data_IF_571310399935
#
_entry.id   IF_571310399935
#
_cell.length_a   1.000
_cell.length_b   1.000
_cell.length_c   1.000
_cell.angle_alpha   90.00
_cell.angle_beta   90.00
_cell.angle_gamma   90.00
#
_symmetry.space_group_name_H-M   'P 1'
#
loop_
_entity.id
_entity.type
_entity.pdbx_description
1 polymer ?
#
# COMPACT_ATOMS: atom_id res chain seq x y z
N UNK A 1 21.29 -15.10 -8.79
CA UNK A 1 21.57 -14.14 -7.04
C UNK A 1 20.21 -14.27 -6.00
N UNK A 2 20.91 -14.96 -4.90
CA UNK A 2 19.32 -14.97 -3.85
C UNK A 2 20.38 -14.03 -2.40
N UNK A 3 19.21 -12.83 -2.28
CA UNK A 3 19.41 -12.86 -1.26
C UNK A 3 19.09 -13.13 0.68
N UNK A 4 20.47 -13.85 1.08
CA UNK A 4 19.26 -14.56 2.85
C UNK A 4 19.78 -13.90 3.88
N UNK A 5 18.89 -13.89 4.39
CA UNK A 5 18.65 -13.42 5.99
C UNK A 5 18.51 -14.28 7.20
N UNK A 6 19.69 -14.49 7.69
CA UNK A 6 19.28 -15.14 8.81
C UNK A 6 18.30 -14.35 10.03
N UNK A 7 17.25 -14.50 10.15
CA UNK A 7 16.00 -14.59 11.19
C UNK A 7 15.98 -14.67 12.54
N UNK A 8 16.54 -16.31 12.45
CA UNK A 8 16.25 -16.97 14.09
C UNK A 8 16.73 -16.44 14.98
N UNK A 9 17.32 -17.14 16.03
CA UNK A 9 17.86 -16.81 17.02
C UNK A 9 19.02 -17.37 17.27
N UNK A 10 19.80 -17.94 16.25
CA UNK A 10 20.89 -19.00 16.14
C UNK A 10 22.00 -18.54 14.84
N UNK A 11 22.67 -18.24 14.78
CA UNK A 11 23.56 -18.05 13.61
C UNK A 11 23.04 -19.34 12.64
N UNK A 12 23.49 -19.18 11.27
CA UNK A 12 22.94 -20.15 10.59
C UNK A 12 23.84 -20.58 9.13
N UNK A 13 24.28 -21.44 8.87
CA UNK A 13 24.75 -22.42 8.09
C UNK A 13 24.05 -22.46 6.17
N UNK A 14 24.05 -22.03 5.50
CA UNK A 14 23.51 -22.81 4.43
C UNK A 14 24.76 -23.93 3.36
N UNK A 15 23.80 -25.31 3.62
CA UNK A 15 24.50 -26.49 3.59
C UNK A 15 24.52 -26.85 2.15
N UNK A 16 23.42 -26.80 1.30
CA UNK A 16 22.90 -27.10 0.12
C UNK A 16 21.93 -26.43 -0.48
N UNK A 17 21.89 -26.16 -1.62
CA UNK A 17 21.02 -25.39 -2.49
C UNK A 17 20.21 -25.96 -3.25
N UNK A 18 19.25 -26.51 -3.40
CA UNK A 18 18.53 -26.84 -4.98
C UNK A 18 17.52 -26.06 -5.58
N UNK A 19 17.12 -26.00 -6.60
CA UNK A 19 16.86 -25.68 -7.85
C UNK A 19 15.89 -27.03 -8.37
N UNK A 20 14.40 -26.67 -7.99
CA UNK A 20 13.69 -27.89 -9.22
C UNK A 20 13.83 -29.42 -8.37
N UNK A 21 14.29 -29.10 -7.17
CA UNK A 21 14.71 -30.36 -6.57
C UNK A 21 15.90 -31.08 -6.95
N UNK A 22 16.96 -30.20 -7.73
CA UNK A 22 18.13 -30.53 -8.00
C UNK A 22 18.91 -30.15 -7.08
N UNK A 23 19.97 -30.36 -6.89
CA UNK A 23 21.52 -30.09 -5.91
C UNK A 23 22.27 -29.02 -6.91
N UNK A 24 21.97 -28.00 -6.72
CA UNK A 24 23.37 -26.97 -7.43
C UNK A 24 24.61 -26.27 -6.35
N UNK A 25 25.62 -26.37 -7.29
CA UNK A 25 26.83 -25.24 -6.34
C UNK A 25 25.91 -24.19 -6.07
N UNK A 26 26.76 -23.25 -5.28
CA UNK A 26 26.72 -21.82 -4.76
C UNK A 26 27.36 -21.54 -4.22
N UNK A 27 28.04 -20.53 -4.40
CA UNK A 27 29.04 -19.41 -3.66
C UNK A 27 28.47 -18.27 -2.41
N UNK A 28 28.53 -18.19 -1.69
CA UNK A 28 28.24 -17.15 -0.68
C UNK A 28 29.46 -16.14 -0.26
N UNK A 29 28.48 -14.90 -0.61
CA UNK A 29 29.27 -13.56 -0.28
C UNK A 29 28.95 -12.64 1.18
N UNK A 30 29.32 -12.42 2.60
CA UNK A 30 30.67 -12.94 3.11
C UNK A 30 30.61 -14.58 3.06
N UNK A 31 31.44 -15.17 3.43
CA UNK A 31 31.47 -17.04 3.05
C UNK A 31 31.33 -17.13 4.60
N UNK A 32 31.12 -18.66 5.32
CA UNK A 32 30.99 -18.71 6.27
C UNK A 32 29.32 -18.94 7.05
N UNK A 33 29.35 -18.89 8.50
CA UNK A 33 28.26 -18.91 9.03
C UNK A 33 27.52 -17.50 9.28
N UNK A 34 26.53 -17.40 9.23
CA UNK A 34 25.55 -16.24 8.45
C UNK A 34 24.66 -15.86 10.40
N UNK A 35 25.51 -14.93 10.65
CA UNK A 35 25.04 -14.20 11.88
C UNK A 35 23.45 -13.89 12.83
N UNK A 36 22.94 -14.04 13.51
CA UNK A 36 21.53 -13.23 13.30
C UNK A 36 21.33 -12.12 12.51
N UNK A 37 20.17 -11.64 11.85
CA UNK A 37 20.18 -10.31 11.42
C UNK A 37 21.23 -10.12 10.48
N UNK A 38 22.33 -11.06 10.24
CA UNK A 38 22.74 -10.73 9.00
C UNK A 38 22.60 -11.35 7.60
N UNK A 39 22.59 -10.82 6.41
CA UNK A 39 22.53 -10.85 5.07
C UNK A 39 23.63 -11.05 4.14
N UNK A 40 23.45 -12.27 3.30
CA UNK A 40 24.76 -12.94 2.62
C UNK A 40 23.82 -12.97 1.11
N UNK A 41 24.73 -12.71 0.26
CA UNK A 41 24.03 -13.21 -1.26
C UNK A 41 24.39 -14.68 -1.38
N UNK A 42 23.37 -15.35 -2.18
CA UNK A 42 24.03 -16.52 -2.75
C UNK A 42 24.03 -16.67 -4.16
N UNK A 43 25.26 -16.65 -5.26
CA UNK A 43 25.00 -17.05 -6.38
C UNK A 43 24.91 -18.90 -6.97
N UNK A 44 23.84 -18.66 -7.45
CA UNK A 44 24.10 -20.22 -8.12
C UNK A 44 23.72 -20.25 -9.54
N UNK A 45 24.70 -20.50 -10.15
CA UNK A 45 24.50 -20.62 -11.42
C UNK A 45 23.88 -21.87 -12.17
N UNK A 46 22.82 -21.25 -11.78
CA UNK A 46 21.33 -22.11 -12.32
C UNK A 46 21.11 -21.71 -14.31
N UNK A 47 21.23 -22.19 -14.98
CA UNK A 47 20.39 -22.49 -16.68
C UNK A 47 19.29 -21.41 -16.16
N UNK A 48 18.68 -20.54 -15.72
CA UNK A 48 17.35 -20.10 -15.86
C UNK A 48 16.74 -19.70 -17.27
N UNK A 49 15.82 -20.36 -17.41
CA UNK A 49 14.74 -20.26 -18.11
C UNK A 49 13.50 -19.15 -18.19
N UNK A 50 13.47 -18.14 -19.02
CA UNK A 50 12.74 -16.79 -18.60
C UNK A 50 11.21 -17.47 -19.19
N UNK A 51 10.38 -17.13 -18.09
CA UNK A 51 9.05 -17.39 -18.34
C UNK A 51 8.85 -18.50 -17.34
N UNK A 52 9.58 -19.32 -17.17
CA UNK A 52 9.33 -20.64 -16.24
C UNK A 52 9.05 -20.39 -15.06
N UNK A 53 8.60 -21.51 -14.28
CA UNK A 53 8.35 -21.74 -12.26
C UNK A 53 9.59 -22.51 -12.24
N UNK A 54 10.22 -21.81 -10.80
CA UNK A 54 11.45 -22.45 -9.97
C UNK A 54 10.94 -22.58 -8.69
N UNK A 55 11.24 -23.59 -8.30
CA UNK A 55 11.17 -23.75 -6.94
C UNK A 55 12.60 -23.86 -6.28
N UNK A 56 13.32 -22.94 -5.67
CA UNK A 56 14.88 -22.59 -4.93
C UNK A 56 14.48 -23.39 -3.45
N UNK A 57 15.32 -24.44 -2.85
CA UNK A 57 15.24 -24.88 -1.63
C UNK A 57 16.74 -24.43 -0.77
N UNK A 58 16.70 -24.27 0.19
CA UNK A 58 17.86 -23.95 1.11
C UNK A 58 17.87 -24.74 2.20
N UNK A 59 18.68 -25.96 1.78
CA UNK A 59 19.07 -26.63 3.56
C UNK A 59 20.14 -25.95 4.34
N UNK A 60 19.65 -26.01 5.65
CA UNK A 60 20.86 -25.79 6.10
C UNK A 60 21.60 -26.98 7.43
N UNK A 61 22.77 -26.60 7.73
CA UNK A 61 23.87 -27.46 8.58
C UNK A 61 23.03 -28.43 9.57
N UNK A 62 21.33 -27.52 10.08
CA UNK A 62 21.12 -28.22 11.11
C UNK A 62 19.49 -29.06 10.55
N UNK A 63 19.58 -29.15 8.92
CA UNK A 63 18.54 -29.75 8.32
C UNK A 63 16.96 -28.94 8.21
N UNK A 64 17.32 -28.00 8.21
CA UNK A 64 16.05 -27.03 8.13
C UNK A 64 15.96 -26.82 6.68
N UNK A 65 14.58 -26.61 6.28
CA UNK A 65 14.66 -26.44 4.65
C UNK A 65 13.60 -25.11 4.89
N UNK A 66 14.06 -24.23 3.36
CA UNK A 66 13.39 -23.29 3.31
C UNK A 66 13.34 -23.04 1.70
N UNK A 67 12.02 -23.23 1.16
CA UNK A 67 11.49 -23.14 -0.17
C UNK A 67 11.02 -21.75 -0.68
N UNK A 68 11.60 -21.10 -1.48
CA UNK A 68 11.26 -20.22 -2.15
C UNK A 68 10.55 -20.38 -3.69
N UNK A 69 8.99 -20.05 -4.11
CA UNK A 69 8.88 -20.45 -5.85
C UNK A 69 8.84 -19.52 -5.79
N UNK A 70 9.30 -19.18 -7.69
CA UNK A 70 9.38 -18.32 -8.03
C UNK A 70 8.66 -18.61 -9.13
N UNK A 71 7.31 -18.18 -9.25
CA UNK A 71 5.96 -18.42 -10.51
C UNK A 71 6.45 -17.87 -11.88
N UNK A 72 7.13 -17.00 -12.08
CA UNK A 72 7.92 -16.44 -13.02
C UNK A 72 9.44 -16.06 -13.02
N UNK A 73 10.17 -16.76 -13.90
CA UNK A 73 11.67 -16.25 -14.17
C UNK A 73 11.93 -14.96 -14.88
N UNK A 74 12.08 -13.64 -14.56
CA UNK A 74 12.32 -12.71 -14.95
C UNK A 74 13.55 -12.35 -14.44
N UNK A 75 13.80 -11.51 -15.39
CA UNK A 75 16.07 -10.78 -15.13
C UNK A 75 15.65 -9.89 -14.55
N UNK A 76 17.06 -10.33 -13.31
CA UNK A 76 16.79 -9.33 -12.22
C UNK A 76 16.90 -7.67 -12.95
N UNK A 77 16.11 -6.94 -11.95
CA UNK A 77 15.38 -5.30 -12.60
C UNK A 77 16.85 -5.16 -12.38
N UNK A 78 17.35 -4.63 -13.61
CA UNK A 78 18.53 -3.07 -13.96
C UNK A 78 18.16 -2.15 -13.67
N UNK A 79 18.68 -1.17 -12.74
CA UNK A 79 18.27 0.51 -12.83
C UNK A 79 18.27 1.02 -14.12
N UNK A 80 17.83 1.22 -14.92
CA UNK A 80 17.76 1.55 -16.56
C UNK A 80 16.72 2.56 -16.22
N UNK A 81 17.26 3.72 -17.01
CA UNK A 81 16.16 4.65 -17.19
C UNK A 81 14.76 4.43 -17.99
N UNK A 82 15.23 3.25 -18.31
CA UNK A 82 13.96 2.62 -19.52
C UNK A 82 12.92 1.53 -18.25
N UNK A 83 13.89 1.40 -17.42
CA UNK A 83 12.36 0.60 -16.38
C UNK A 83 12.28 1.18 -15.33
N UNK A 84 12.90 2.37 -15.10
CA UNK A 84 12.48 3.71 -14.21
C UNK A 84 11.07 4.30 -14.75
N UNK A 85 11.38 4.51 -16.27
CA UNK A 85 9.87 5.45 -17.05
C UNK A 85 8.89 4.31 -17.25
N UNK A 86 8.77 2.57 -17.06
CA UNK A 86 7.99 1.90 -17.80
C UNK A 86 7.54 1.78 -16.02
N UNK A 87 7.63 1.66 -14.47
CA UNK A 87 7.36 1.75 -13.89
C UNK A 87 6.96 3.18 -13.15
N UNK A 88 7.42 4.49 -13.68
CA UNK A 88 6.74 5.52 -13.60
C UNK A 88 5.24 5.37 -14.17
N UNK A 89 4.83 4.67 -14.99
CA UNK A 89 3.63 4.90 -16.33
C UNK A 89 2.75 3.88 -15.12
N UNK A 90 3.23 2.30 -14.72
CA UNK A 90 2.31 1.57 -14.10
C UNK A 90 1.77 2.72 -12.51
N UNK A 91 2.67 3.03 -12.15
CA UNK A 91 2.71 4.20 -10.93
C UNK A 91 1.73 5.00 -10.83
N UNK A 92 1.48 5.86 -12.54
CA UNK A 92 0.64 6.72 -13.15
C UNK A 92 -1.02 6.37 -12.91
N UNK A 93 -0.64 4.96 -14.25
CA UNK A 93 -1.76 4.22 -14.28
C UNK A 93 -2.71 4.09 -13.34
N UNK A 94 -2.10 3.14 -12.20
CA UNK A 94 -2.74 3.10 -10.76
C UNK A 94 -3.42 3.86 -9.85
N UNK A 95 -1.88 4.82 -9.90
CA UNK A 95 -2.46 6.04 -9.03
C UNK A 95 -3.31 7.46 -9.19
N UNK A 96 -2.27 7.55 -10.26
CA UNK A 96 -2.86 9.37 -10.69
C UNK A 96 -4.13 8.94 -11.68
N UNK A 97 -3.94 7.98 -12.46
CA UNK A 97 -5.92 8.30 -13.73
C UNK A 97 -6.55 7.77 -13.18
N UNK A 98 -6.38 6.65 -11.91
CA UNK A 98 -8.17 6.52 -11.56
C UNK A 98 -8.67 7.94 -10.41
N UNK A 99 -7.63 7.97 -9.88
CA UNK A 99 -7.96 9.40 -9.05
C UNK A 99 -8.43 10.55 -9.82
N UNK A 100 -7.90 10.97 -10.73
CA UNK A 100 -8.60 11.91 -12.03
C UNK A 100 -9.95 11.52 -12.55
N UNK A 101 -10.05 9.97 -12.87
CA UNK A 101 -11.30 9.67 -13.54
C UNK A 101 -12.63 9.88 -12.22
N UNK A 102 -12.10 9.65 -10.93
CA UNK A 102 -12.94 9.71 -9.47
C UNK A 102 -13.01 11.36 -9.37
N UNK A 103 -12.07 12.16 -9.68
CA UNK A 103 -12.16 13.77 -9.68
C UNK A 103 -13.31 14.46 -10.68
N UNK A 104 -13.08 13.55 -11.97
CA UNK A 104 -14.06 13.81 -12.94
C UNK A 104 -15.75 13.57 -12.66
N UNK A 105 -16.27 12.92 -12.24
CA UNK A 105 -17.50 13.01 -11.27
C UNK A 105 -17.89 14.18 -10.14
N UNK A 106 -16.73 15.05 -10.18
CA UNK A 106 -17.36 16.54 -9.65
C UNK A 106 -18.84 17.48 -10.16
N UNK A 107 -18.25 17.88 -11.69
CA UNK A 107 -19.94 18.28 -11.81
C UNK A 107 -21.15 17.26 -11.71
N UNK A 108 -20.93 16.09 -12.27
CA UNK A 108 -22.24 15.30 -11.78
C UNK A 108 -23.00 15.50 -10.57
N UNK A 109 -22.12 14.96 -9.53
CA UNK A 109 -22.13 15.53 -8.07
C UNK A 109 -22.70 16.79 -7.30
N UNK A 110 -21.81 17.72 -7.73
CA UNK A 110 -22.33 19.07 -7.49
C UNK A 110 -24.04 19.37 -7.14
N UNK A 111 -25.00 18.80 -7.91
CA UNK A 111 -26.67 18.82 -7.88
C UNK A 111 -26.40 18.27 -6.75
N UNK A 112 -26.25 17.83 -5.97
CA UNK A 112 -26.20 16.28 -4.74
C UNK A 112 -26.92 17.34 -3.84
N UNK A 113 -28.14 17.00 -2.71
CA UNK A 113 -28.44 17.42 -1.93
C UNK A 113 -27.84 17.31 -0.45
N UNK A 114 -28.21 17.55 0.77
CA UNK A 114 -27.00 17.55 1.87
C UNK A 114 -27.71 15.87 2.06
N UNK A 115 -28.59 15.08 1.97
CA UNK A 115 -28.82 13.67 1.81
C UNK A 115 -27.39 12.92 1.43
N UNK A 116 -27.23 13.58 0.03
CA UNK A 116 -26.20 13.05 -1.01
C UNK A 116 -24.75 13.10 -0.64
N UNK A 117 -25.00 14.26 0.17
CA UNK A 117 -23.45 14.53 0.37
C UNK A 117 -23.39 13.78 1.72
N UNK A 118 -23.69 13.96 2.50
CA UNK A 118 -24.14 12.87 3.54
C UNK A 118 -23.55 10.97 3.51
N UNK A 119 -23.93 10.97 2.09
CA UNK A 119 -24.05 9.69 1.41
C UNK A 119 -22.55 9.46 1.31
N UNK A 120 -22.10 10.54 0.25
CA UNK A 120 -20.65 10.36 0.04
C UNK A 120 -19.80 10.20 0.49
N UNK A 121 -19.92 11.36 1.78
CA UNK A 121 -18.69 11.57 2.97
C UNK A 121 -18.82 10.45 3.42
N UNK A 122 -19.71 9.73 4.11
CA UNK A 122 -19.83 8.44 4.89
C UNK A 122 -19.25 6.95 4.03
N UNK A 123 -19.76 7.21 2.38
CA UNK A 123 -18.78 5.90 1.31
C UNK A 123 -17.21 6.58 1.75
N UNK A 124 -16.87 7.55 2.29
CA UNK A 124 -15.44 8.17 1.73
C UNK A 124 -14.85 7.12 3.09
N UNK A 125 -15.67 7.19 4.34
CA UNK A 125 -15.23 6.75 5.18
C UNK A 125 -15.22 5.55 5.43
N UNK A 126 -16.29 4.78 4.88
CA UNK A 126 -16.68 3.27 4.93
C UNK A 126 -15.21 2.75 3.91
N UNK A 127 -14.86 3.02 2.81
CA UNK A 127 -14.07 3.16 1.88
C UNK A 127 -12.62 2.88 2.49
N UNK A 128 -12.14 3.87 3.25
CA UNK A 128 -10.94 4.44 4.35
C UNK A 128 -11.23 3.43 5.21
N UNK A 129 -12.27 3.52 5.86
CA UNK A 129 -12.08 2.07 7.22
C UNK A 129 -12.04 0.84 6.84
N UNK A 130 -11.72 0.12 5.70
CA UNK A 130 -11.75 -1.30 5.17
C UNK A 130 -10.33 -0.88 4.63
N UNK A 131 -9.70 0.03 4.38
CA UNK A 131 -8.46 0.15 3.81
C UNK A 131 -7.71 0.16 5.11
N UNK A 132 -7.85 1.27 5.96
CA UNK A 132 -6.86 1.10 7.18
C UNK A 132 -7.02 -0.41 7.90
N UNK A 133 -7.99 -1.56 7.74
CA UNK A 133 -7.93 -2.62 8.55
C UNK A 133 -6.74 -3.51 7.11
N UNK A 134 -7.07 -3.38 6.23
CA UNK A 134 -6.11 -3.93 5.40
C UNK A 134 -4.68 -3.96 5.77
N UNK A 135 -4.59 -2.26 5.09
CA UNK A 135 -3.34 -2.10 5.68
C UNK A 135 -2.47 -2.31 6.98
N UNK A 136 -3.07 -2.11 8.18
CA UNK A 136 -2.69 -2.40 9.04
C UNK A 136 -2.57 -4.09 9.58
N UNK A 137 -3.23 -4.81 9.00
CA UNK A 137 -2.94 -6.26 8.65
C UNK A 137 -2.01 -6.35 7.80
N UNK A 138 -1.72 -5.93 6.77
CA UNK A 138 -0.47 -6.18 5.79
C UNK A 138 0.63 -5.75 6.38
N UNK A 139 0.61 -4.79 7.01
CA UNK A 139 2.29 -4.14 7.99
C UNK A 139 2.47 -4.86 9.10
N UNK A 140 1.67 -5.88 9.83
CA UNK A 140 1.67 -6.67 10.59
C UNK A 140 2.30 -8.36 10.87
N UNK A 141 2.04 -8.31 9.04
CA UNK A 141 2.36 -9.85 8.62
C UNK A 141 3.74 -9.40 7.78
N UNK A 142 3.84 -8.14 6.98
CA UNK A 142 5.05 -7.80 6.88
C UNK A 142 6.33 -7.88 8.41
N UNK A 143 5.70 -7.29 9.49
CA UNK A 143 6.57 -6.97 10.28
C UNK A 143 6.65 -8.28 10.93
N UNK A 144 5.73 -9.18 11.06
CA UNK A 144 5.96 -10.59 11.52
C UNK A 144 7.02 -11.35 11.11
N UNK A 145 7.29 -10.87 9.59
CA UNK A 145 8.51 -11.86 8.84
C UNK A 145 9.62 -10.88 8.90
N UNK A 146 9.87 -10.04 9.62
CA UNK A 146 10.93 -8.97 10.71
C UNK A 146 11.95 -9.72 10.95
N UNK A 147 12.92 -9.72 11.12
CA UNK A 147 13.83 -10.05 12.15
C UNK A 147 13.75 -9.63 13.86
N UNK A 148 13.38 -10.43 14.96
CA UNK A 148 13.01 -10.11 16.09
C UNK A 148 13.85 -8.45 16.90
N UNK A 149 14.89 -8.37 16.43
CA UNK A 149 15.74 -7.31 16.38
C UNK A 149 14.62 -5.84 16.77
N UNK A 150 14.10 -6.06 15.50
CA UNK A 150 12.96 -4.68 15.31
C UNK A 150 11.75 -4.38 16.06
N UNK A 151 11.14 -5.24 16.43
CA UNK A 151 10.27 -5.75 17.46
C UNK A 151 9.02 -4.99 16.66
N UNK A 152 8.35 -5.23 15.03
CA UNK A 152 8.12 -5.00 14.29
C UNK A 152 6.56 -4.71 14.48
N UNK A 153 5.43 -5.93 15.02
CA UNK A 153 4.45 -5.41 15.36
C UNK A 153 4.28 -3.86 16.63
N UNK A 154 5.43 -4.11 16.79
CA UNK A 154 5.47 -2.56 18.08
C UNK A 154 5.37 -1.20 17.23
N UNK A 155 6.86 -1.64 16.38
CA UNK A 155 6.93 -0.79 15.59
C UNK A 155 6.25 -0.13 14.59
N UNK A 156 5.04 -0.87 13.59
CA UNK A 156 3.80 -0.73 12.95
C UNK A 156 2.78 0.30 13.65
N UNK A 157 2.49 -0.09 15.23
CA UNK A 157 1.66 0.66 15.77
C UNK A 157 1.96 2.08 16.27
N UNK A 158 3.40 1.89 16.95
CA UNK A 158 4.39 3.35 17.22
C UNK A 158 4.04 4.45 16.08
N UNK A 159 4.49 3.51 14.74
CA UNK A 159 4.80 4.77 13.27
C UNK A 159 3.20 5.19 12.79
N UNK A 160 2.40 4.76 13.19
CA UNK A 160 0.97 4.37 13.03
C UNK A 160 0.19 6.02 13.79
N UNK A 161 0.46 5.57 15.50
CA UNK A 161 0.30 5.93 16.03
C UNK A 161 0.74 7.62 15.87
N UNK A 162 2.10 7.80 15.84
CA UNK A 162 2.98 8.73 15.22
C UNK A 162 3.00 9.79 13.74
N UNK A 163 2.16 8.91 12.95
CA UNK A 163 1.90 9.51 11.60
C UNK A 163 0.19 10.24 12.13
N UNK A 164 -0.38 9.33 12.69
CA UNK A 164 -2.24 10.10 13.21
C UNK A 164 -1.54 11.29 13.94
N UNK A 165 -1.05 10.97 15.01
CA UNK A 165 -0.73 12.15 15.88
C UNK A 165 -0.10 13.79 15.17
N UNK A 166 0.99 13.38 14.56
CA UNK A 166 1.30 14.66 13.60
C UNK A 166 0.19 14.89 12.33
N UNK A 167 0.19 14.06 11.61
CA UNK A 167 -1.28 14.90 10.59
C UNK A 167 -2.41 15.31 10.97
N UNK A 168 -3.09 15.14 12.22
CA UNK A 168 -4.01 15.54 13.62
C UNK A 168 -3.31 16.98 13.77
N UNK A 169 -1.79 17.09 14.22
CA UNK A 169 -1.63 18.05 14.98
C UNK A 169 -1.36 19.42 13.85
N UNK A 170 -1.08 18.98 12.69
CA UNK A 170 -0.76 19.88 11.60
C UNK A 170 -2.25 20.25 11.09
N UNK A 171 -3.26 19.07 10.55
CA UNK A 171 -4.33 19.52 10.30
C UNK A 171 -5.06 20.58 11.22
N UNK A 172 -5.36 20.66 12.76
CA UNK A 172 -5.89 21.80 13.21
C UNK A 172 -5.23 22.89 13.35
N UNK A 173 -3.81 23.19 13.24
CA UNK A 173 -3.22 24.80 13.08
C UNK A 173 -4.00 25.52 12.91
N UNK A 174 -4.85 25.90 11.76
CA UNK A 174 -6.01 26.80 11.47
C UNK A 174 -7.42 26.54 11.47
N UNK A 175 -7.25 25.55 12.75
CA UNK A 175 -9.29 25.46 13.35
C UNK A 175 -9.50 23.91 12.37
N UNK A 176 -10.61 23.13 12.26
CA UNK A 176 -11.23 21.94 11.55
C UNK A 176 -10.78 22.33 9.88
N UNK A 177 -10.57 21.45 9.44
CA UNK A 177 -10.56 21.46 7.98
C UNK A 177 -11.53 21.39 7.18
N UNK A 178 -11.82 22.14 6.78
CA UNK A 178 -13.10 22.42 5.32
C UNK A 178 -12.93 22.86 4.20
N UNK A 179 -13.47 22.01 2.85
CA UNK A 179 -13.64 22.22 1.79
C UNK A 179 -12.48 22.08 0.99
N UNK A 180 -11.49 22.47 0.67
CA UNK A 180 -10.25 22.34 -0.53
C UNK A 180 -9.27 22.28 0.51
N UNK A 181 -9.02 22.52 1.74
CA UNK A 181 -8.35 22.26 3.21
C UNK A 181 -8.82 20.41 3.37
N UNK A 182 -9.58 20.47 3.83
CA UNK A 182 -10.28 19.20 3.73
C UNK A 182 -9.95 17.83 2.44
N UNK A 183 -10.36 18.31 1.59
CA UNK A 183 -10.01 17.67 0.68
C UNK A 183 -8.22 17.55 0.20
N UNK A 184 -7.23 18.57 0.10
CA UNK A 184 -5.97 18.24 0.79
C UNK A 184 -5.73 16.73 1.76
N UNK A 185 -6.36 17.31 2.87
CA UNK A 185 -5.68 16.19 3.50
C UNK A 185 -6.57 14.78 3.72
N UNK A 186 -7.99 14.98 2.72
CA UNK A 186 -8.21 13.47 2.06
C UNK A 186 -6.64 12.83 1.21
N UNK A 187 -6.50 13.49 0.29
CA UNK A 187 -5.67 13.26 -1.02
C UNK A 187 -4.33 13.08 -0.09
N UNK A 188 -3.63 14.15 0.55
CA UNK A 188 -2.37 13.47 1.22
C UNK A 188 -2.62 12.17 2.26
N UNK A 189 -3.63 11.91 3.13
CA UNK A 189 -3.92 10.56 3.38
C UNK A 189 -3.72 9.40 2.54
N UNK A 190 -4.35 9.61 1.58
CA UNK A 190 -4.23 8.64 0.51
C UNK A 190 -3.03 8.50 -0.28
N UNK A 191 -2.54 9.56 -0.61
CA UNK A 191 -1.36 9.23 -1.07
C UNK A 191 -0.06 8.84 -0.15
N UNK A 192 -0.29 9.09 1.20
CA UNK A 192 0.38 8.22 1.63
C UNK A 192 0.21 6.56 2.11
N UNK A 193 -1.13 6.43 1.92
CA UNK A 193 -1.39 4.91 1.65
C UNK A 193 -1.25 4.22 0.15
N UNK A 194 -1.15 4.99 -1.01
CA UNK A 194 -1.10 4.51 -2.39
C UNK A 194 0.55 4.76 -2.53
N UNK A 195 1.70 5.49 -1.79
CA UNK A 195 2.77 5.00 -2.10
C UNK A 195 3.27 3.48 -0.99
N UNK A 196 2.42 3.10 -0.58
CA UNK A 196 2.31 1.32 0.55
C UNK A 196 2.17 0.52 -0.96
N UNK A 197 0.89 1.24 -1.67
CA UNK A 197 0.21 0.02 -2.86
C UNK A 197 1.13 -0.17 -3.93
N UNK A 198 2.07 1.35 -4.17
CA UNK A 198 2.97 1.40 -5.19
C UNK A 198 3.90 0.13 -4.93
N UNK A 199 4.66 0.39 -3.88
CA UNK A 199 5.71 -0.55 -2.77
C UNK A 199 5.14 -1.85 -2.76
N UNK A 200 4.25 -2.46 -2.79
CA UNK A 200 3.67 -3.56 -2.83
C UNK A 200 3.60 -4.47 -4.71
N UNK A 201 3.16 -3.54 -5.26
CA UNK A 201 3.39 -4.28 -6.77
C UNK A 201 4.39 -3.81 -7.35
N UNK A 202 5.26 -3.03 -6.74
CA UNK A 202 7.02 -2.96 -7.28
C UNK A 202 7.54 -3.90 -6.70
N UNK A 203 7.47 -4.43 -5.97
CA UNK A 203 7.84 -5.85 -4.63
C UNK A 203 7.61 -7.11 -5.60
N UNK A 204 6.15 -7.16 -5.84
CA UNK A 204 5.67 -8.33 -6.33
C UNK A 204 6.17 -8.44 -7.77
N UNK A 205 6.36 -7.21 -9.03
CA UNK A 205 7.03 -7.76 -10.29
C UNK A 205 8.62 -8.21 -9.99
N UNK A 206 9.28 -7.11 -8.82
CA UNK A 206 10.50 -7.67 -8.96
C UNK A 206 10.85 -8.97 -8.17
N UNK A 207 9.90 -9.70 -7.46
CA UNK A 207 10.13 -11.16 -7.07
C UNK A 207 9.47 -12.51 -8.05
N UNK A 208 9.15 -11.79 -9.47
CA UNK A 208 8.67 -12.41 -10.81
C UNK A 208 7.43 -12.64 -10.61
N UNK A 209 6.68 -12.81 -9.51
CA UNK A 209 5.01 -12.68 -8.91
C UNK A 209 4.56 -12.23 -9.94
N UNK A 210 4.54 -11.72 -11.45
CA UNK A 210 3.68 -11.50 -12.31
C UNK A 210 2.14 -11.45 -12.47
N UNK A 211 1.46 -12.34 -11.62
CA UNK A 211 -0.08 -12.67 -11.15
C UNK A 211 -0.45 -12.01 -10.42
N UNK A 212 0.15 -11.89 -9.24
CA UNK A 212 0.00 -11.09 -8.14
C UNK A 212 0.37 -9.60 -8.18
N UNK A 213 1.75 -9.36 -9.19
CA UNK A 213 1.27 -7.88 -9.44
C UNK A 213 0.36 -7.32 -10.51
N UNK A 214 -0.03 -8.30 -11.33
CA UNK A 214 -1.41 -7.38 -12.19
C UNK A 214 -2.58 -7.67 -10.92
N UNK A 215 -2.97 -8.21 -10.43
CA UNK A 215 -3.97 -8.39 -9.53
C UNK A 215 -4.23 -7.46 -8.87
N UNK A 216 -3.00 -6.67 -8.09
CA UNK A 216 -2.71 -5.79 -7.22
C UNK A 216 -3.22 -4.60 -8.47
N UNK A 217 -2.55 -4.06 -9.80
CA UNK A 217 -2.70 -3.30 -10.40
C UNK A 217 -4.57 -2.64 -10.82
N UNK A 218 -4.78 -3.87 -11.11
CA UNK A 218 -6.43 -4.37 -11.21
C UNK A 218 -7.49 -3.68 -10.26
N UNK A 219 -6.90 -4.18 -8.72
CA UNK A 219 -7.55 -3.83 -7.75
C UNK A 219 -7.76 -2.63 -7.04
N UNK A 220 -6.30 -2.17 -7.06
CA UNK A 220 -5.95 -0.62 -7.11
C UNK A 220 -6.41 0.12 -7.92
N UNK A 221 -6.56 0.07 -9.42
CA UNK A 221 -7.31 1.12 -9.87
C UNK A 221 -8.74 1.02 -9.69
N UNK A 222 -9.29 0.04 -9.22
CA UNK A 222 -10.61 0.32 -9.04
C UNK A 222 -10.95 0.99 -7.65
N UNK A 223 -10.39 0.79 -7.05
CA UNK A 223 -10.74 1.33 -5.77
C UNK A 223 -9.89 2.83 -5.97
N UNK A 224 -9.40 3.20 -6.44
CA UNK A 224 -8.29 4.33 -6.48
C UNK A 224 -9.60 5.63 -7.28
N UNK A 225 -10.44 5.10 -8.41
CA UNK A 225 -11.76 6.16 -8.92
C UNK A 225 -11.96 6.25 -7.59
N UNK A 226 -13.02 5.68 -6.72
CA UNK A 226 -13.97 5.88 -5.39
C UNK A 226 -13.33 6.67 -4.15
N UNK A 227 -12.09 7.09 -4.44
CA UNK A 227 -10.97 7.57 -3.53
C UNK A 227 -10.90 9.13 -3.97
N UNK A 228 -10.75 9.13 -5.62
CA UNK A 228 -11.07 10.53 -6.25
C UNK A 228 -12.19 11.27 -6.15
N UNK A 229 -13.35 10.68 -6.06
CA UNK A 229 -14.92 10.75 -5.77
C UNK A 229 -14.55 11.58 -4.50
N UNK A 230 -14.28 10.40 -3.47
CA UNK A 230 -13.91 10.84 -1.78
C UNK A 230 -13.15 12.31 -1.84
N UNK A 231 -12.27 12.40 -2.40
CA UNK A 231 -11.75 13.41 -2.45
C UNK A 231 -11.89 14.63 -3.00
N UNK A 232 -13.08 14.84 -3.76
CA UNK A 232 -13.98 16.18 -4.08
C UNK A 232 -15.26 16.09 -3.62
N UNK A 233 -15.50 15.32 -2.87
CA UNK A 233 -16.84 15.41 -1.67
C UNK A 233 -16.85 16.16 -1.34
N UNK A 234 -15.70 17.15 -0.35
CA UNK A 234 -15.65 18.32 0.66
C UNK A 234 -15.41 19.72 -0.33
N UNK A 235 -15.69 19.56 -1.22
CA UNK A 235 -15.59 20.66 -2.89
C UNK A 235 -16.86 21.02 -3.61
N UNK A 236 -17.62 20.14 -3.30
CA UNK A 236 -18.86 20.20 -4.62
C UNK A 236 -19.46 21.44 -4.09
N UNK A 237 -19.70 22.21 -3.05
CA UNK A 237 -20.44 22.98 -2.94
C UNK A 237 -19.53 24.42 -3.70
N UNK A 238 -18.41 24.23 -3.79
CA UNK A 238 -17.29 25.07 -4.49
C UNK A 238 -17.11 24.89 -5.66
N UNK A 239 -16.44 25.98 -6.58
CA UNK A 239 -16.07 26.24 -7.45
C UNK A 239 -14.24 26.06 -7.79
N UNK A 240 -13.69 25.11 -6.91
CA UNK A 240 -12.26 25.07 -7.17
C UNK A 240 -11.52 25.34 -8.43
N UNK A 241 -10.54 26.16 -8.82
CA UNK A 241 -9.81 26.14 -10.00
C UNK A 241 -9.18 24.62 -10.45
N UNK A 242 -9.26 24.34 -11.88
CA UNK A 242 -8.74 22.96 -12.44
C UNK A 242 -7.26 22.49 -11.96
N UNK A 243 -6.71 23.74 -11.70
CA UNK A 243 -5.02 23.57 -11.33
C UNK A 243 -5.17 22.83 -10.04
N UNK A 244 -6.46 23.21 -9.17
CA UNK A 244 -6.30 22.18 -7.79
C UNK A 244 -7.14 20.99 -7.64
N UNK A 245 -7.28 20.67 -8.51
CA UNK A 245 -8.01 19.29 -9.18
C UNK A 245 -6.76 18.89 -9.48
N UNK A 246 -5.84 18.94 -10.18
CA UNK A 246 -4.70 18.61 -10.93
C UNK A 246 -3.71 18.37 -9.38
N UNK A 247 -3.36 19.04 -8.80
CA UNK A 247 -2.86 19.18 -7.55
C UNK A 247 -3.02 18.05 -6.71
N UNK A 248 -4.71 17.91 -6.17
CA UNK A 248 -5.26 17.13 -5.21
C UNK A 248 -4.72 15.28 -6.13
N UNK A 249 -5.05 15.48 -7.21
CA UNK A 249 -4.51 14.18 -8.00
C UNK A 249 -3.48 13.88 -8.03
N UNK A 250 -2.10 14.80 -8.19
CA UNK A 250 -0.79 14.11 -8.00
C UNK A 250 -0.50 14.27 -6.68
N UNK A 251 -1.15 14.53 -5.80
CA UNK A 251 -0.52 14.51 -4.13
C UNK A 251 -1.11 13.25 -3.56
N UNK A 252 -2.58 12.99 -4.45
CA UNK A 252 -3.37 11.03 -3.82
C UNK A 252 -2.57 10.21 -4.80
N UNK A 253 -2.57 10.60 -6.08
CA UNK A 253 -2.00 9.40 -7.21
C UNK A 253 -0.63 9.31 -7.00
N UNK A 254 0.41 10.47 -6.74
CA UNK A 254 1.93 10.54 -7.09
C UNK A 254 2.79 9.64 -6.32
N UNK A 255 2.45 9.82 -5.03
CA UNK A 255 3.19 8.63 -4.16
C UNK A 255 3.40 6.96 -4.72
N UNK A 256 2.15 7.11 -5.55
CA UNK A 256 2.32 5.30 -5.83
C UNK A 256 3.91 5.29 -7.21
N UNK A 257 3.80 6.24 -7.82
CA UNK A 257 5.22 6.23 -8.37
C UNK A 257 6.20 6.19 -7.52
N UNK A 258 6.24 6.69 -6.77
CA UNK A 258 7.77 6.32 -5.61
C UNK A 258 7.49 5.46 -5.29
N UNK A 259 6.78 4.52 -4.83
CA UNK A 259 6.41 3.26 -3.68
C UNK A 259 6.76 2.29 -5.08
N UNK A 260 6.56 2.34 -6.25
CA UNK A 260 6.29 1.45 -7.22
C UNK A 260 8.12 1.29 -7.66
N UNK A 261 8.91 2.25 -7.35
CA UNK A 261 10.39 2.55 -7.67
C UNK A 261 10.85 1.86 -6.09
N UNK A 262 10.71 2.34 -5.30
CA UNK A 262 11.21 1.64 -3.90
C UNK A 262 10.84 -0.07 -4.02
N UNK A 263 9.26 -0.46 -4.11
CA UNK A 263 9.33 -1.55 -4.21
C UNK A 263 9.98 -2.43 -5.19
N UNK A 264 10.52 -2.11 -5.97
CA UNK A 264 11.12 -2.42 -7.37
C UNK A 264 12.88 -2.70 -6.94
N UNK A 265 13.24 -1.56 -6.30
CA UNK A 265 14.59 -1.39 -6.30
C UNK A 265 15.36 -2.18 -4.97
N UNK A 266 14.58 -2.08 -3.92
CA UNK A 266 14.79 -1.58 -2.71
C UNK A 266 14.06 -2.61 -1.59
N UNK A 267 13.16 -3.20 -1.61
CA UNK A 267 12.19 -3.94 -1.40
C UNK A 267 12.46 -4.46 0.28
N UNK A 268 12.20 -4.50 1.39
CA UNK A 268 12.39 -5.67 2.46
C UNK A 268 11.01 -5.49 3.43
N UNK A 269 11.12 -6.41 3.86
CA UNK A 269 9.70 -6.75 4.57
C UNK A 269 9.31 -5.46 5.90
N UNK A 270 10.53 -5.17 6.27
CA UNK A 270 10.98 -3.84 7.44
C UNK A 270 10.47 -2.71 6.56
N UNK A 271 10.87 -2.38 5.66
CA UNK A 271 10.43 -0.74 5.14
C UNK A 271 9.09 -1.20 4.48
N UNK A 272 8.65 -2.04 3.80
CA UNK A 272 7.34 -2.37 3.86
C UNK A 272 6.37 -1.70 4.34
N UNK A 273 6.65 -2.81 5.93
CA UNK A 273 6.17 -2.56 7.07
C UNK A 273 5.81 -1.04 7.91
N UNK A 274 6.64 -0.32 7.44
CA UNK A 274 7.04 0.86 8.22
C UNK A 274 5.91 2.11 7.43
N UNK A 275 6.00 1.55 5.58
CA UNK A 275 5.68 2.32 4.61
C UNK A 275 3.82 2.16 4.95
N UNK A 276 3.42 1.41 5.01
CA UNK A 276 2.17 0.71 5.47
C UNK A 276 1.69 1.21 6.65
N UNK A 277 2.66 1.26 7.80
CA UNK A 277 2.39 1.95 9.06
C UNK A 277 1.64 3.25 8.77
N UNK A 278 2.68 4.36 7.88
CA UNK A 278 2.49 5.67 8.05
C UNK A 278 1.14 5.30 7.15
N UNK A 279 1.34 4.75 5.89
CA UNK A 279 -0.38 4.73 5.30
C UNK A 279 -1.52 4.34 5.92
N UNK A 280 -1.05 3.77 7.26
CA UNK A 280 -2.25 3.30 8.17
C UNK A 280 -3.03 4.67 9.04
N UNK A 281 -1.75 4.98 9.60
CA UNK A 281 -2.11 6.22 10.26
C UNK A 281 -2.36 7.52 9.60
N UNK A 282 -2.04 7.37 8.61
CA UNK A 282 -2.71 8.58 7.13
C UNK A 282 -4.13 8.57 7.15
N UNK A 283 -4.84 7.20 6.77
CA UNK A 283 -5.92 6.81 6.73
C UNK A 283 -6.81 7.32 7.99
N UNK A 284 -6.35 6.88 9.07
CA UNK A 284 -6.95 6.97 10.16
C UNK A 284 -7.22 8.55 10.09
N UNK A 285 -6.34 9.43 10.25
CA UNK A 285 -6.48 10.67 10.68
C UNK A 285 -7.65 11.17 9.30
N UNK A 286 -8.04 11.01 7.98
CA UNK A 286 -8.70 11.08 7.45
C UNK A 286 -9.86 10.77 7.93
N UNK A 287 -10.26 9.14 8.27
CA UNK A 287 -11.51 8.55 9.03
C UNK A 287 -11.95 9.54 10.46
N UNK A 288 -11.17 9.63 10.82
CA UNK A 288 -11.47 11.10 12.23
C UNK A 288 -11.43 12.35 11.37
N UNK A 289 -10.73 13.05 10.73
CA UNK A 289 -11.71 14.13 10.25
C UNK A 289 -12.78 14.18 9.31
N UNK A 290 -12.92 13.31 8.79
CA UNK A 290 -14.17 13.33 7.70
C UNK A 290 -15.28 13.10 8.69
N UNK A 291 -15.28 11.90 9.39
CA UNK A 291 -16.15 12.30 10.42
C UNK A 291 -16.41 12.79 11.52
N UNK A 292 -15.68 13.79 11.61
CA UNK A 292 -15.71 15.16 12.83
C UNK A 292 -16.90 15.96 11.87
N UNK A 293 -15.95 16.00 10.63
CA UNK A 293 -16.72 16.99 9.57
C UNK A 293 -18.12 16.27 9.31
N UNK A 294 -18.75 15.51 9.04
CA UNK A 294 -19.98 14.85 8.92
C UNK A 294 -21.34 15.19 9.97
N UNK A 295 -20.57 15.06 11.76
CA UNK A 295 -21.32 15.57 12.85
C UNK A 295 -21.61 16.82 12.85
N UNK A 296 -20.12 18.07 12.34
CA UNK A 296 -20.04 19.58 12.70
C UNK A 296 -21.40 19.70 11.40
N UNK A 297 -21.22 18.78 10.60
CA UNK A 297 -22.09 19.78 9.32
C UNK A 297 -23.90 19.24 9.37
N UNK A 298 -24.20 18.11 10.28
CA UNK A 298 -25.13 17.91 10.86
C UNK A 298 -25.58 18.45 12.00
N UNK A 299 -25.05 18.93 12.97
CA UNK A 299 -25.14 19.41 14.00
C UNK A 299 -25.39 18.77 15.10
N UNK A 300 -25.41 17.22 14.98
CA UNK A 300 -25.66 16.09 15.95
C UNK A 300 -24.37 15.48 16.27
N UNK A 301 -24.43 14.95 17.75
CA UNK A 301 -23.35 13.75 17.79
C UNK A 301 -22.89 12.74 16.80
N UNK A 302 -22.83 11.71 17.77
CA UNK A 302 -22.50 10.56 17.24
C UNK A 302 -23.72 9.65 16.80
N UNK A 303 -25.36 10.00 17.20
CA UNK A 303 -26.28 10.10 16.59
C UNK A 303 -26.85 10.24 14.95
N UNK A 304 -25.92 10.91 14.65
CA UNK A 304 -25.52 11.71 13.18
C UNK A 304 -25.14 10.17 12.04
N UNK A 305 -24.23 9.47 12.99
CA UNK A 305 -24.06 8.19 12.29
C UNK A 305 -24.90 7.28 12.11
N UNK A 306 -26.24 7.62 12.61
CA UNK A 306 -27.12 6.38 13.05
C UNK A 306 -28.66 6.95 11.39
N UNK A 307 -28.49 8.12 10.82
CA UNK A 307 -29.17 8.08 9.45
C UNK A 307 -28.83 7.60 8.89
N UNK A 308 -30.00 7.14 8.00
CA UNK A 308 -29.97 6.49 6.64
C UNK A 308 -29.38 6.42 5.10
N UNK A 309 -28.82 8.39 4.89
CA UNK A 309 -28.01 8.11 3.73
C UNK A 309 -26.75 7.69 4.33
N UNK A 310 -26.57 7.84 5.68
CA UNK A 310 -25.11 7.92 6.18
C UNK A 310 -24.63 5.97 6.61
N UNK A 311 -25.29 5.99 7.27
CA UNK A 311 -25.42 3.99 7.22
C UNK A 311 -25.16 3.40 5.94
N UNK A 312 -26.39 4.07 5.25
CA UNK A 312 -25.77 3.41 3.23
C UNK A 312 -24.88 4.15 2.65
N UNK A 313 -24.17 4.74 3.05
CA UNK A 313 -23.09 5.67 2.62
C UNK A 313 -22.01 4.40 3.33
N UNK A 314 -21.95 4.51 4.68
CA UNK A 314 -20.63 3.09 5.24
C UNK A 314 -20.70 2.36 4.98
N UNK A 315 -21.90 1.70 4.92
CA UNK A 315 -22.26 0.36 4.08
C UNK A 315 -21.62 -0.14 3.02
N UNK A 316 -22.21 0.75 1.97
CA UNK A 316 -22.04 0.88 0.69
C UNK A 316 -20.48 0.84 0.68
N UNK A 317 -19.35 1.93 0.53
CA UNK A 317 -18.19 1.92 1.13
C UNK A 317 -17.60 0.73 1.34
N UNK A 318 -17.56 0.11 2.63
CA UNK A 318 -17.12 -1.11 3.06
C UNK A 318 -17.60 -1.92 1.89
N UNK A 319 -18.69 -2.69 1.79
CA UNK A 319 -19.22 -3.33 0.87
C UNK A 319 -18.49 -3.26 -0.08
N UNK A 320 -18.34 -1.64 -0.85
CA UNK A 320 -17.42 -1.99 -2.28
C UNK A 320 -15.81 -2.38 -1.93
N UNK A 321 -15.48 -2.05 -1.35
CA UNK A 321 -14.35 -2.62 -0.97
C UNK A 321 -13.83 -3.80 -0.57
N UNK A 322 -14.75 -4.51 0.17
CA UNK A 322 -14.29 -5.95 0.25
C UNK A 322 -14.93 -6.70 -0.85
N UNK A 323 -15.58 -6.18 -1.72
CA UNK A 323 -15.76 -6.85 -3.05
C UNK A 323 -14.60 -6.98 -3.83
N UNK A 324 -14.38 -5.94 -3.93
CA UNK A 324 -12.87 -5.53 -4.41
C UNK A 324 -11.88 -6.02 -4.31
N UNK A 325 -11.69 -5.93 -3.21
CA UNK A 325 -10.47 -6.79 -2.34
C UNK A 325 -10.58 -8.89 -2.86
N UNK A 326 -11.72 -8.80 -2.77
CA UNK A 326 -12.16 -10.15 -3.24
C UNK A 326 -11.77 -10.73 -4.53
N UNK A 327 -11.82 -9.59 -5.29
CA UNK A 327 -11.18 -10.11 -7.17
C UNK A 327 -9.34 -10.38 -6.50
N UNK A 328 -8.74 -9.69 -5.76
CA UNK A 328 -7.39 -9.58 -5.99
C UNK A 328 -6.81 -10.95 -5.47
N UNK A 329 -7.85 -11.28 -4.15
CA UNK A 329 -7.20 -12.45 -3.38
C UNK A 329 -7.45 -13.96 -4.10
N UNK A 330 -7.91 -13.57 -5.35
CA UNK A 330 -8.40 -15.26 -6.25
C UNK A 330 -7.47 -15.02 -6.57
#
# INVERSE_FOLDING_TARGET
RMLVRAGGSDPMRVAQVQVDAAYWSFTQTPPGDISRGATVWLDVPYPWVLGEAHAVTLVTTTGATFTHEIEVAVPTPKVTAGQLRFQALIGIFVGVVPIVFGLMFYPVLRGVGQGGMNFLMALTIGLLSFLLVDSAEEALELAGNSAALFQGPVMVILVAAATFLLLMAVGQRGGPPTGLALSTFIALGIGLHNLGEGLAIGAAFAAGSAGLGTFLVLGFTLHNITEGIGIAAPVLKKRPPLWAFAGLALLAGGPAVIGMWLGSLAFSPQWGAFALAIGAGAILQVVVQVGAYVMRSNRLGLETFLRPSILGGLTAGVAFMYITAAFVKV
#
